data_IF_508669778765
#
_entry.id   IF_508669778765
#
_cell.length_a   1.000
_cell.length_b   1.000
_cell.length_c   1.000
_cell.angle_alpha   90.00
_cell.angle_beta   90.00
_cell.angle_gamma   90.00
#
_symmetry.space_group_name_H-M   'P 1'
#
loop_
_entity.id
_entity.type
_entity.pdbx_description
1 polymer ?
#
# COMPACT_ATOMS: atom_id res chain seq x y z
N UNK A 1 -24.93 -5.56 -6.29
CA UNK A 1 -23.69 -5.29 -7.20
C UNK A 1 -22.77 -4.51 -5.88
N UNK A 2 -21.76 -5.46 -5.63
CA UNK A 2 -20.94 -4.57 -4.33
C UNK A 2 -19.30 -4.56 -4.65
N UNK A 3 -18.73 -4.01 -4.64
CA UNK A 3 -17.28 -3.42 -4.67
C UNK A 3 -16.15 -4.61 -4.89
N UNK A 4 -15.69 -4.91 -5.86
CA UNK A 4 -15.16 -6.16 -5.71
C UNK A 4 -15.97 -7.30 -6.91
N UNK A 5 -16.88 -6.84 -6.94
CA UNK A 5 -17.89 -7.90 -8.21
C UNK A 5 -17.17 -8.00 -9.14
N UNK A 6 -16.83 -8.93 -10.25
CA UNK A 6 -16.32 -8.82 -11.40
C UNK A 6 -17.53 -8.75 -12.06
N UNK A 7 -17.43 -8.15 -13.33
CA UNK A 7 -18.28 -7.49 -14.39
C UNK A 7 -18.27 -8.10 -15.83
N UNK A 8 -18.95 -7.98 -16.87
CA UNK A 8 -18.43 -8.45 -18.65
C UNK A 8 -18.77 -7.04 -18.58
N UNK A 9 -18.34 -6.91 -20.04
CA UNK A 9 -19.24 -5.72 -21.61
C UNK A 9 -20.60 -5.90 -21.15
N UNK A 10 -21.34 -4.92 -21.24
CA UNK A 10 -22.96 -4.89 -21.31
C UNK A 10 -23.50 -4.87 -19.48
N UNK A 11 -22.65 -5.46 -18.97
CA UNK A 11 -23.60 -5.58 -17.49
C UNK A 11 -23.72 -3.70 -17.24
N UNK A 12 -25.08 -4.27 -16.58
CA UNK A 12 -25.79 -2.58 -15.71
C UNK A 12 -25.22 -2.77 -14.65
N UNK A 13 -24.58 -1.82 -14.01
CA UNK A 13 -23.46 -1.60 -13.27
C UNK A 13 -24.43 -1.01 -12.05
N UNK A 14 -25.53 0.17 -11.85
CA UNK A 14 -26.64 0.92 -11.02
C UNK A 14 -27.17 1.43 -12.27
N UNK A 15 -28.43 2.18 -11.43
CA UNK A 15 -29.49 2.97 -12.28
C UNK A 15 -29.35 4.66 -11.45
N UNK A 16 -29.49 5.45 -11.80
CA UNK A 16 -29.42 6.75 -11.29
C UNK A 16 -30.84 7.63 -11.57
N UNK A 17 -30.94 8.27 -10.48
CA UNK A 17 -32.44 8.74 -10.48
C UNK A 17 -32.22 10.06 -9.76
N UNK A 18 -32.71 11.20 -10.54
CA UNK A 18 -32.70 13.01 -10.08
C UNK A 18 -32.65 13.70 -11.26
N UNK A 19 -32.05 15.03 -11.20
CA UNK A 19 -32.45 15.91 -12.20
C UNK A 19 -31.69 15.80 -13.07
N UNK A 20 -31.80 16.08 -14.26
CA UNK A 20 -30.89 15.81 -15.46
C UNK A 20 -29.50 16.51 -15.22
N UNK A 21 -29.82 17.70 -15.48
CA UNK A 21 -28.47 18.81 -14.61
C UNK A 21 -27.72 18.16 -13.56
N UNK A 22 -27.90 17.98 -12.79
CA UNK A 22 -26.95 17.40 -11.90
C UNK A 22 -26.36 15.59 -12.06
N UNK A 23 -26.83 15.17 -12.95
CA UNK A 23 -27.04 13.56 -13.05
C UNK A 23 -25.49 14.18 -14.38
N UNK A 24 -26.03 15.07 -15.31
CA UNK A 24 -25.17 15.45 -16.22
C UNK A 24 -23.57 15.85 -15.85
N UNK A 25 -24.19 16.92 -14.55
CA UNK A 25 -22.90 17.96 -14.50
C UNK A 25 -21.86 16.92 -13.42
N UNK A 26 -22.19 15.64 -12.80
CA UNK A 26 -21.40 14.77 -11.90
C UNK A 26 -20.92 13.82 -12.67
N UNK A 27 -21.25 13.41 -13.78
CA UNK A 27 -21.38 12.14 -14.38
C UNK A 27 -19.82 11.97 -15.02
N UNK A 28 -19.09 12.95 -15.18
CA UNK A 28 -17.40 12.83 -16.14
C UNK A 28 -16.52 12.55 -14.40
N UNK A 29 -17.15 13.20 -13.65
CA UNK A 29 -16.71 13.08 -12.16
C UNK A 29 -15.89 11.68 -11.54
N UNK A 30 -17.90 11.32 -11.61
CA UNK A 30 -17.95 9.93 -11.11
C UNK A 30 -17.62 8.71 -11.81
N UNK A 31 -17.64 8.66 -13.29
CA UNK A 31 -16.88 7.71 -13.79
C UNK A 31 -15.28 7.69 -14.09
N UNK A 32 -14.62 8.97 -13.96
CA UNK A 32 -13.10 9.09 -13.72
C UNK A 32 -12.84 8.03 -12.64
N UNK A 33 -13.20 8.61 -10.95
CA UNK A 33 -13.03 7.86 -10.39
C UNK A 33 -13.33 6.17 -10.56
N UNK A 34 -14.79 5.19 -11.07
CA UNK A 34 -15.01 4.46 -11.07
C UNK A 34 -14.31 4.20 -11.94
N UNK A 35 -13.80 4.27 -12.91
CA UNK A 35 -12.80 3.68 -13.72
C UNK A 35 -11.38 3.79 -13.42
N UNK A 36 -11.11 4.72 -12.75
CA UNK A 36 -9.43 4.54 -12.29
C UNK A 36 -9.63 3.43 -10.92
N UNK A 37 -10.60 3.24 -10.28
CA UNK A 37 -10.48 2.72 -8.75
C UNK A 37 -10.83 0.98 -9.47
N UNK A 38 -11.66 1.23 -10.42
CA UNK A 38 -11.83 -0.45 -10.65
C UNK A 38 -10.69 -1.03 -11.72
N UNK A 39 -10.04 -0.31 -12.06
CA UNK A 39 -9.15 -0.53 -12.86
C UNK A 39 -7.77 -1.19 -12.21
N UNK A 40 -7.45 0.17 -10.81
CA UNK A 40 -6.65 -0.74 -9.98
C UNK A 40 -7.34 -2.20 -9.15
N UNK A 41 -8.61 -2.41 -8.74
CA UNK A 41 -8.96 -3.34 -8.46
C UNK A 41 -8.83 -4.21 -9.21
N UNK A 42 -9.10 -4.58 -10.40
CA UNK A 42 -9.26 -5.35 -11.18
C UNK A 42 -7.46 -5.86 -11.78
N UNK A 43 -6.79 -5.37 -11.41
CA UNK A 43 -4.77 -5.38 -11.92
C UNK A 43 -4.89 -6.18 -10.70
N UNK A 44 -5.19 -5.23 -9.53
CA UNK A 44 -4.42 -6.11 -8.13
C UNK A 44 -5.33 -7.38 -7.98
N UNK A 45 -6.69 -7.74 -8.24
CA UNK A 45 -7.20 -9.00 -8.38
C UNK A 45 -6.65 -10.23 -9.58
N UNK A 46 -5.94 -9.54 -10.49
CA UNK A 46 -5.27 -10.47 -11.64
C UNK A 46 -3.75 -11.06 -10.95
N UNK A 47 -3.41 -9.77 -10.18
CA UNK A 47 -1.79 -10.12 -9.75
C UNK A 47 -2.40 -11.27 -8.61
N UNK A 48 -3.05 -11.20 -7.92
CA UNK A 48 -3.45 -11.74 -6.03
C UNK A 48 -3.77 -13.53 -6.96
N UNK A 49 -4.70 -13.44 -7.72
CA UNK A 49 -4.97 -14.79 -8.74
C UNK A 49 -3.96 -15.49 -9.09
N UNK A 50 -2.90 -15.08 -9.53
CA UNK A 50 -1.44 -15.57 -10.03
C UNK A 50 -1.00 -16.58 -8.60
N UNK A 51 -0.93 -15.71 -7.06
CA UNK A 51 -0.03 -15.70 -6.24
C UNK A 51 -1.11 -16.54 -5.15
N UNK A 52 -2.62 -17.22 -6.02
CA UNK A 52 -3.48 -17.80 -4.67
C UNK A 52 -3.16 -18.93 -4.28
N UNK A 53 -1.88 -19.64 -4.91
CA UNK A 53 -1.29 -21.23 -4.19
C UNK A 53 0.04 -21.09 -3.83
N UNK A 54 0.18 -19.47 -3.42
CA UNK A 54 1.34 -19.26 -2.52
C UNK A 54 1.01 -18.88 -1.07
N UNK A 55 1.53 -18.70 0.41
CA UNK A 55 1.46 -17.69 1.27
C UNK A 55 2.41 -16.89 0.82
N UNK A 56 1.62 -16.00 -0.06
CA UNK A 56 2.65 -14.76 -0.45
C UNK A 56 1.25 -13.62 -0.85
N UNK A 57 1.34 -12.54 -0.08
CA UNK A 57 0.82 -11.52 0.24
C UNK A 57 1.26 -10.60 -0.67
N UNK A 58 0.57 -10.23 -1.85
CA UNK A 58 0.75 -8.50 -2.87
C UNK A 58 0.70 -7.47 -1.72
N UNK A 59 1.22 -6.39 -1.94
CA UNK A 59 1.37 -4.88 -1.13
C UNK A 59 1.67 -4.38 -2.47
N UNK A 60 0.60 -2.75 -1.82
CA UNK A 60 1.13 -1.91 -2.51
C UNK A 60 2.01 -1.09 -1.70
N UNK A 61 2.41 0.62 -2.55
CA UNK A 61 3.75 1.15 -2.19
C UNK A 61 2.65 2.56 -2.08
N UNK A 62 3.64 3.53 -1.70
CA UNK A 62 3.56 4.92 -2.00
C UNK A 62 3.82 5.82 -3.27
N UNK A 63 4.10 4.91 -3.95
CA UNK A 63 3.86 5.33 -5.49
C UNK A 63 2.40 5.38 -6.18
N UNK A 64 1.77 6.45 -5.30
CA UNK A 64 0.20 6.70 -5.85
C UNK A 64 0.13 8.13 -6.35
N UNK A 65 -0.78 7.71 -7.03
CA UNK A 65 -1.25 9.88 -8.02
C UNK A 65 -1.32 10.65 -6.50
N UNK A 66 -0.85 11.49 -6.50
CA UNK A 66 -1.04 12.62 -5.44
C UNK A 66 -2.10 12.83 -5.20
N UNK A 67 -3.17 13.53 -3.60
CA UNK A 67 -4.28 13.40 -3.24
C UNK A 67 -5.00 12.08 -3.80
N UNK A 68 -4.55 10.90 -4.04
CA UNK A 68 -5.46 9.87 -4.44
C UNK A 68 -5.55 8.74 -3.61
N UNK A 69 -4.38 8.63 -2.81
CA UNK A 69 -3.35 7.68 -1.84
C UNK A 69 -4.35 6.77 -1.59
N UNK A 70 -5.56 7.31 -0.90
CA UNK A 70 -6.59 6.98 0.28
C UNK A 70 -7.33 5.85 -0.76
N UNK A 71 -7.90 6.07 -1.81
CA UNK A 71 -8.73 5.40 -2.81
C UNK A 71 -8.14 4.48 -3.23
N UNK A 72 -7.00 4.93 -4.08
CA UNK A 72 -5.96 3.78 -4.73
C UNK A 72 -5.46 2.45 -3.88
N UNK A 73 -5.25 2.52 -2.68
CA UNK A 73 -4.89 2.08 -1.51
C UNK A 73 -6.45 0.93 -1.17
N UNK A 74 -7.54 1.96 -1.37
CA UNK A 74 -8.92 1.27 -0.81
C UNK A 74 -8.53 -0.09 -2.19
N UNK A 75 -8.77 0.91 -3.26
CA UNK A 75 -8.93 0.13 -4.23
C UNK A 75 -8.06 -1.16 -4.58
N UNK A 76 -6.82 -1.28 -4.12
CA UNK A 76 -5.91 -2.29 -4.05
C UNK A 76 -6.71 -4.04 -3.11
N UNK A 77 -7.21 -3.19 -1.37
CA UNK A 77 -7.55 -3.74 -1.12
C UNK A 77 -9.27 -4.66 -1.56
N UNK A 78 -9.59 -4.08 -2.12
CA UNK A 78 -11.03 -4.83 -2.95
C UNK A 78 -10.35 -5.68 -3.85
N UNK A 79 -9.48 -5.32 -5.01
CA UNK A 79 -9.32 -6.38 -5.47
C UNK A 79 -8.30 -7.31 -5.32
N UNK A 80 -7.88 -7.49 -3.65
CA UNK A 80 -7.61 -8.68 -2.77
C UNK A 80 -6.10 -8.74 -2.33
N UNK A 81 -5.72 -7.89 -2.54
CA UNK A 81 -4.17 -7.47 -2.06
C UNK A 81 -4.27 -6.35 -0.35
N UNK A 82 -3.21 -6.74 -0.19
CA UNK A 82 -3.38 -5.68 1.26
C UNK A 82 -2.18 -4.56 1.09
N UNK A 83 -2.73 -3.61 2.25
CA UNK A 83 -1.85 -2.08 2.11
C UNK A 83 -0.49 -2.10 3.01
N UNK A 84 0.16 -2.08 2.05
CA UNK A 84 1.38 -1.39 3.13
C UNK A 84 1.23 -0.06 3.91
N UNK A 85 2.01 0.54 4.62
CA UNK A 85 2.05 1.88 5.41
C UNK A 85 1.68 2.68 4.35
N UNK A 86 0.37 3.94 4.73
CA UNK A 86 0.03 5.13 3.82
C UNK A 86 1.02 6.24 3.96
N UNK A 87 1.77 6.23 5.18
CA UNK A 87 2.90 7.99 4.98
C UNK A 87 4.21 7.38 5.69
N UNK A 88 5.07 7.93 5.75
CA UNK A 88 6.07 8.05 6.64
C UNK A 88 6.01 8.09 8.44
N UNK A 89 4.72 8.32 8.72
CA UNK A 89 4.24 8.37 9.85
C UNK A 89 3.46 7.10 10.50
N UNK A 90 3.43 6.17 10.01
CA UNK A 90 2.83 4.81 10.28
C UNK A 90 3.68 3.71 10.56
N UNK A 91 4.59 4.11 9.94
CA UNK A 91 6.04 2.88 10.03
C UNK A 91 7.36 3.14 9.74
N UNK A 92 8.28 3.15 10.70
CA UNK A 92 9.52 3.10 10.25
C UNK A 92 10.49 2.09 9.16
N UNK A 93 10.78 2.94 7.85
CA UNK A 93 11.19 1.64 7.00
C UNK A 93 12.34 2.83 6.32
N UNK A 94 13.61 2.23 6.74
CA UNK A 94 15.22 1.91 7.17
C UNK A 94 15.61 1.93 5.49
N UNK A 95 15.83 2.83 4.55
CA UNK A 95 16.73 2.10 3.22
C UNK A 95 17.92 2.43 3.42
N UNK A 96 18.29 1.97 2.65
CA UNK A 96 19.90 2.39 2.05
C UNK A 96 20.43 4.01 2.47
N UNK A 97 19.75 4.85 2.01
CA UNK A 97 20.45 6.06 2.24
C UNK A 97 20.56 6.52 3.73
N UNK A 98 19.53 5.62 4.85
CA UNK A 98 19.68 6.21 6.33
C UNK A 98 20.53 4.98 7.09
N UNK A 99 20.96 3.69 6.20
CA UNK A 99 21.61 2.81 6.87
C UNK A 99 23.05 3.49 6.74
N UNK A 100 23.62 4.11 5.16
CA UNK A 100 24.70 4.65 4.96
C UNK A 100 24.73 5.90 5.98
N UNK A 101 24.03 6.78 6.04
CA UNK A 101 23.95 7.73 6.97
C UNK A 101 24.32 7.61 8.48
N UNK A 102 23.83 6.22 9.24
CA UNK A 102 23.80 5.79 10.20
C UNK A 102 24.93 5.31 10.44
N UNK A 103 26.03 5.04 9.42
CA UNK A 103 26.88 4.15 9.90
C UNK A 103 27.25 2.30 9.38
N UNK A 104 25.72 2.03 9.37
CA UNK A 104 25.77 0.35 9.26
C UNK A 104 24.20 0.10 9.60
N UNK A 105 23.90 -0.89 9.59
CA UNK A 105 22.65 -1.74 9.59
C UNK A 105 21.94 -1.62 11.32
N UNK A 106 23.21 -1.96 12.11
CA UNK A 106 23.01 -2.64 13.68
C UNK A 106 22.58 -0.82 14.18
N UNK A 107 23.92 -0.07 13.50
CA UNK A 107 23.72 1.57 14.09
C UNK A 107 22.36 2.17 13.77
N UNK A 108 21.65 1.73 12.67
CA UNK A 108 20.37 2.33 12.31
C UNK A 108 19.38 2.02 12.79
N UNK A 109 19.60 0.81 13.40
CA UNK A 109 18.76 -0.08 13.72
C UNK A 109 18.80 0.23 15.56
N UNK A 110 19.54 0.68 16.26
CA UNK A 110 19.79 0.71 17.30
C UNK A 110 19.26 2.35 17.52
N UNK A 111 19.61 3.06 17.05
CA UNK A 111 19.47 4.73 17.11
C UNK A 111 17.74 4.47 16.68
N UNK A 112 17.09 4.06 15.95
CA UNK A 112 15.70 4.32 15.39
C UNK A 112 15.33 3.80 16.90
N UNK A 113 15.50 2.74 17.10
CA UNK A 113 15.07 1.96 18.35
C UNK A 113 15.11 2.90 19.95
N UNK A 114 15.90 3.18 20.06
CA UNK A 114 16.58 4.36 20.86
C UNK A 114 15.27 6.03 20.68
N UNK A 115 15.11 6.37 19.34
CA UNK A 115 14.18 7.02 19.00
C UNK A 115 13.13 7.03 19.27
N UNK A 116 12.53 5.95 18.97
CA UNK A 116 11.20 5.58 19.68
C UNK A 116 10.96 5.79 20.91
N UNK A 117 11.56 5.21 21.63
CA UNK A 117 11.91 5.09 22.87
C UNK A 117 11.84 6.24 24.08
N UNK A 118 12.69 7.15 23.32
CA UNK A 118 12.50 8.38 23.97
C UNK A 118 11.20 9.05 23.94
N UNK A 119 10.69 8.77 22.57
CA UNK A 119 9.26 9.45 21.96
C UNK A 119 7.95 8.82 22.47
N UNK A 120 8.61 8.13 22.91
CA UNK A 120 7.05 7.18 23.69
C UNK A 120 6.47 6.18 22.63
N UNK A 121 6.92 6.31 21.57
CA UNK A 121 6.46 5.93 20.21
C UNK A 121 6.43 4.20 20.10
N UNK A 122 5.35 3.69 19.28
CA UNK A 122 5.01 2.47 18.97
C UNK A 122 4.96 1.98 17.84
N UNK A 123 5.96 2.31 16.84
CA UNK A 123 5.73 2.47 15.52
C UNK A 123 6.75 0.98 15.06
N UNK A 124 5.95 0.16 13.83
CA UNK A 124 7.31 -0.69 13.39
C UNK A 124 8.44 -0.62 12.79
N UNK A 125 9.46 -1.30 12.54
CA UNK A 125 10.36 -0.76 12.27
C UNK A 125 10.58 -1.94 10.40
N UNK A 126 10.74 -1.00 9.50
CA UNK A 126 11.40 -2.03 8.32
C UNK A 126 12.77 -1.86 8.07
N UNK A 127 13.71 -2.49 7.02
CA UNK A 127 14.89 -2.50 6.45
C UNK A 127 14.85 -2.86 5.21
N UNK A 128 15.48 -2.24 4.43
CA UNK A 128 15.83 -2.39 3.06
C UNK A 128 17.12 -3.14 3.33
N UNK A 129 17.67 -4.58 2.74
CA UNK A 129 18.87 -4.71 2.65
C UNK A 129 19.23 -4.85 1.31
N UNK A 130 20.79 -4.91 1.00
CA UNK A 130 21.59 -5.08 -0.38
C UNK A 130 22.05 -6.67 -0.35
N UNK A 131 22.26 -7.04 0.83
CA UNK A 131 22.98 -8.21 0.64
C UNK A 131 22.72 -9.40 1.78
N UNK A 132 22.75 -10.97 1.93
CA UNK A 132 22.95 -11.95 2.47
C UNK A 132 23.14 -10.97 3.84
N UNK A 133 24.60 -10.62 3.65
CA UNK A 133 25.46 -10.45 4.98
C UNK A 133 24.43 -9.28 5.38
N UNK A 134 23.99 -8.42 4.97
CA UNK A 134 23.45 -7.17 5.45
C UNK A 134 22.05 -8.03 6.39
N UNK A 135 21.50 -8.85 5.63
CA UNK A 135 20.36 -9.61 6.38
C UNK A 135 20.60 -10.38 7.58
N UNK A 136 21.46 -10.92 7.45
CA UNK A 136 22.28 -11.28 8.56
C UNK A 136 22.64 -10.47 9.96
N UNK A 137 23.53 -9.03 9.52
CA UNK A 137 23.24 -8.62 10.69
C UNK A 137 21.90 -7.99 11.23
N UNK A 138 20.79 -7.49 10.58
CA UNK A 138 19.43 -7.48 10.45
C UNK A 138 19.08 -8.88 12.16
N UNK A 139 18.99 -9.79 11.32
CA UNK A 139 18.47 -10.70 12.13
C UNK A 139 19.17 -10.95 13.36
N UNK A 140 20.54 -10.56 13.53
CA UNK A 140 21.39 -10.68 14.84
C UNK A 140 21.09 -9.64 15.61
N UNK A 141 20.85 -8.49 15.23
CA UNK A 141 20.20 -6.95 15.92
C UNK A 141 18.74 -7.32 16.36
N UNK A 142 18.17 -7.55 15.33
CA UNK A 142 16.78 -8.14 16.02
C UNK A 142 16.14 -6.37 16.18
N UNK A 143 15.18 -6.09 16.86
CA UNK A 143 14.34 -5.22 17.24
C UNK A 143 13.82 -4.48 16.14
N UNK A 144 13.56 -5.40 14.47
CA UNK A 144 12.58 -4.92 13.71
C UNK A 144 11.52 -5.92 13.36
N UNK A 145 10.72 -5.90 12.39
CA UNK A 145 9.64 -6.33 12.13
C UNK A 145 10.23 -6.91 10.77
N UNK A 146 9.75 -8.56 10.37
CA UNK A 146 9.95 -9.12 8.95
C UNK A 146 9.13 -9.01 8.28
#
# INVERSE_FOLDING_TARGET
>A
MNDGDEIKVGTRVFDVKGSDISILTAERLVLNFMQRLSGIASQSKKISLILKDYKTTILDTRKTTPGMRLLEKWAVKIGGCSNHRMGVYDMVMLKDNHVDFAGGIENAIKKTNQYLQSKGLNLDIEIETRSLDEVQQVLNCGGVKR
#
